data_IF_726350521272
#
_entry.id   IF_726350521272
#
_cell.length_a   1.000
_cell.length_b   1.000
_cell.length_c   1.000
_cell.angle_alpha   90.00
_cell.angle_beta   90.00
_cell.angle_gamma   90.00
#
_symmetry.space_group_name_H-M   'P 1'
#
loop_
_entity.id
_entity.type
_entity.pdbx_description
1 polymer ?
#
# COMPACT_ATOMS: atom_id res chain seq x y z
N UNK A 1 -2.25 -35.68 -35.72
CA UNK A 1 -1.78 -34.72 -34.93
C UNK A 1 -2.22 -33.51 -34.84
N UNK A 2 -3.59 -33.21 -34.23
CA UNK A 2 -3.75 -31.91 -33.85
C UNK A 2 -3.67 -31.77 -32.24
N UNK A 3 -2.72 -30.52 -31.82
CA UNK A 3 -2.46 -30.52 -30.38
C UNK A 3 -3.62 -29.92 -30.09
N UNK A 4 -4.82 -30.31 -29.38
CA UNK A 4 -5.83 -29.92 -28.87
C UNK A 4 -4.86 -29.13 -27.46
N UNK A 5 -4.68 -27.43 -27.77
CA UNK A 5 -4.15 -26.93 -27.02
C UNK A 5 -5.14 -26.20 -25.68
N UNK A 6 -6.84 -26.55 -25.78
CA UNK A 6 -7.25 -26.63 -24.78
C UNK A 6 -8.94 -27.32 -25.19
N UNK A 7 -9.05 -28.03 -23.88
CA UNK A 7 -9.95 -28.86 -23.84
C UNK A 7 -11.34 -28.46 -22.90
N UNK A 8 -12.25 -28.21 -23.03
CA UNK A 8 -13.36 -27.55 -21.89
C UNK A 8 -14.64 -28.56 -21.96
N UNK A 9 -15.03 -29.19 -20.62
CA UNK A 9 -16.16 -29.46 -20.66
C UNK A 9 -17.06 -29.25 -19.55
N UNK A 10 -18.14 -29.33 -19.38
CA UNK A 10 -19.18 -29.09 -18.30
C UNK A 10 -19.34 -30.44 -18.06
N UNK A 11 -19.37 -31.40 -16.85
CA UNK A 11 -20.42 -32.51 -16.65
C UNK A 11 -21.09 -32.31 -16.21
N UNK A 12 -21.81 -32.93 -16.92
CA UNK A 12 -23.57 -33.03 -16.23
C UNK A 12 -23.90 -34.54 -16.40
N UNK A 13 -24.13 -35.33 -14.97
CA UNK A 13 -24.75 -36.33 -14.90
C UNK A 13 -23.26 -37.83 -15.36
N UNK A 14 -23.89 -38.44 -13.83
CA UNK A 14 -22.77 -39.66 -14.03
C UNK A 14 -22.59 -40.68 -14.81
N UNK A 15 -21.22 -41.07 -15.05
CA UNK A 15 -20.94 -42.07 -15.67
C UNK A 15 -20.22 -42.41 -16.69
N UNK A 16 -20.19 -41.16 -17.67
CA UNK A 16 -18.64 -41.37 -18.97
C UNK A 16 -17.00 -41.15 -18.46
N UNK A 17 -16.40 -42.17 -18.40
CA UNK A 17 -15.42 -42.04 -18.19
C UNK A 17 -14.08 -41.52 -20.00
N UNK A 18 -14.23 -40.01 -20.01
CA UNK A 18 -13.83 -39.62 -21.63
C UNK A 18 -12.41 -39.82 -21.63
N UNK A 19 -11.83 -40.31 -22.46
CA UNK A 19 -10.20 -40.17 -22.93
C UNK A 19 -9.94 -39.44 -23.89
N UNK A 20 -8.77 -38.56 -23.25
CA UNK A 20 -8.23 -37.46 -24.51
C UNK A 20 -6.40 -37.88 -24.46
N UNK A 21 -5.93 -37.54 -25.47
CA UNK A 21 -4.67 -37.57 -25.57
C UNK A 21 -4.23 -36.32 -26.16
N UNK A 22 -2.79 -35.50 -25.66
CA UNK A 22 -2.29 -34.84 -26.36
C UNK A 22 -3.19 -33.45 -25.66
N UNK A 23 -3.69 -32.98 -24.93
CA UNK A 23 -4.26 -31.68 -24.07
C UNK A 23 -3.22 -30.95 -23.16
N UNK A 24 -2.86 -29.95 -23.74
CA UNK A 24 -1.96 -28.88 -23.19
C UNK A 24 -2.40 -28.57 -21.72
N UNK A 25 -4.12 -28.22 -21.97
CA UNK A 25 -4.73 -27.75 -20.61
C UNK A 25 -6.09 -28.00 -20.30
N UNK A 26 -6.63 -28.38 -19.59
CA UNK A 26 -8.23 -28.58 -19.15
C UNK A 26 -8.99 -27.49 -18.48
N UNK A 27 -9.80 -27.13 -18.58
CA UNK A 27 -10.83 -25.96 -18.39
C UNK A 27 -12.39 -27.46 -17.47
N UNK A 28 -12.43 -27.66 -16.77
CA UNK A 28 -13.28 -28.51 -15.74
C UNK A 28 -14.26 -28.11 -15.03
N UNK A 29 -15.73 -28.15 -15.21
CA UNK A 29 -16.78 -27.39 -14.80
C UNK A 29 -17.95 -28.72 -14.21
N UNK A 30 -17.73 -28.97 -12.60
CA UNK A 30 -18.65 -29.84 -12.30
C UNK A 30 -20.40 -29.71 -12.36
N UNK A 31 -20.21 -28.56 -11.67
CA UNK A 31 -21.93 -27.76 -11.18
C UNK A 31 -22.40 -28.35 -10.50
N UNK A 32 -24.07 -28.70 -10.29
CA UNK A 32 -24.41 -29.18 -9.03
C UNK A 32 -24.24 -30.50 -8.79
N UNK A 33 -23.52 -31.09 -7.79
CA UNK A 33 -23.58 -32.12 -7.21
C UNK A 33 -21.91 -32.16 -6.17
N UNK A 34 -21.59 -33.91 -6.08
CA UNK A 34 -20.69 -33.68 -5.65
C UNK A 34 -19.50 -34.18 -6.81
N UNK A 35 -18.71 -33.61 -7.30
CA UNK A 35 -18.19 -33.63 -8.51
C UNK A 35 -16.11 -34.27 -7.89
N UNK A 36 -16.29 -35.07 -9.37
CA UNK A 36 -14.44 -35.17 -9.26
C UNK A 36 -13.58 -34.89 -10.31
N UNK A 37 -12.63 -34.26 -10.50
CA UNK A 37 -12.20 -33.19 -11.15
C UNK A 37 -10.66 -33.57 -11.16
N UNK A 38 -10.27 -33.69 -12.18
CA UNK A 38 -8.74 -33.88 -12.43
C UNK A 38 -7.84 -33.57 -13.79
N UNK A 39 -6.98 -32.50 -13.39
CA UNK A 39 -5.91 -31.91 -14.25
C UNK A 39 -5.00 -33.16 -15.23
N UNK A 40 -4.06 -32.30 -15.63
CA UNK A 40 -3.00 -33.13 -16.43
C UNK A 40 -1.62 -32.62 -15.61
N UNK A 41 -0.78 -32.83 -16.82
CA UNK A 41 0.45 -32.24 -16.49
C UNK A 41 0.55 -30.71 -16.84
N UNK A 42 -0.23 -30.28 -16.84
CA UNK A 42 0.05 -28.94 -17.34
C UNK A 42 -1.18 -27.53 -16.75
N UNK A 43 -0.79 -26.66 -16.98
CA UNK A 43 -1.55 -25.47 -16.04
C UNK A 43 -3.26 -25.76 -16.56
N UNK A 44 -4.29 -26.06 -15.68
CA UNK A 44 -5.46 -26.59 -15.99
C UNK A 44 -6.30 -25.71 -15.35
N UNK A 45 -7.27 -25.73 -15.47
CA UNK A 45 -8.92 -24.72 -14.37
C UNK A 45 -9.81 -25.50 -13.86
N UNK A 46 -10.14 -26.15 -13.00
CA UNK A 46 -10.71 -27.30 -12.26
C UNK A 46 -12.20 -26.14 -11.46
N UNK A 47 -13.48 -25.95 -11.35
CA UNK A 47 -14.10 -25.60 -10.64
C UNK A 47 -15.48 -26.05 -10.33
N UNK A 48 -15.46 -26.75 -9.03
CA UNK A 48 -16.87 -27.40 -8.83
C UNK A 48 -18.12 -26.94 -8.48
N UNK A 49 -18.16 -25.86 -8.37
CA UNK A 49 -19.29 -24.99 -7.84
C UNK A 49 -19.81 -25.49 -6.47
N UNK A 50 -21.55 -26.55 -6.57
CA UNK A 50 -21.63 -26.78 -5.60
C UNK A 50 -22.25 -27.95 -5.03
N UNK A 51 -21.81 -28.64 -4.12
CA UNK A 51 -21.33 -29.60 -3.23
C UNK A 51 -20.28 -30.40 -2.80
N UNK A 52 -20.58 -31.25 -2.54
CA UNK A 52 -18.97 -31.54 -1.97
C UNK A 52 -17.73 -32.62 -3.03
N UNK A 53 -17.04 -31.41 -3.53
CA UNK A 53 -16.14 -31.70 -4.95
C UNK A 53 -14.61 -31.84 -4.26
N UNK A 54 -14.02 -32.83 -5.37
CA UNK A 54 -12.65 -33.45 -5.04
C UNK A 54 -12.03 -32.81 -6.49
N UNK A 55 -10.91 -31.81 -6.12
CA UNK A 55 -10.40 -31.38 -7.23
C UNK A 55 -9.07 -32.00 -7.10
N UNK A 56 -8.40 -32.16 -7.94
CA UNK A 56 -6.44 -32.58 -8.25
C UNK A 56 -6.40 -31.53 -9.57
N UNK A 57 -5.56 -30.71 -9.67
CA UNK A 57 -3.94 -29.83 -10.38
C UNK A 57 -3.52 -30.95 -11.13
N UNK A 58 -2.99 -32.31 -10.59
CA UNK A 58 -1.56 -32.80 -10.58
C UNK A 58 -0.26 -31.91 -11.01
N UNK A 59 -0.08 -32.04 -12.48
CA UNK A 59 1.06 -30.92 -12.28
C UNK A 59 1.17 -29.58 -13.56
N UNK A 60 1.67 -28.76 -13.20
CA UNK A 60 1.59 -27.10 -13.72
C UNK A 60 1.26 -26.41 -12.70
N UNK A 61 1.29 -25.38 -13.22
CA UNK A 61 0.49 -24.11 -12.35
C UNK A 61 -1.25 -24.33 -12.44
N UNK A 62 -2.02 -24.74 -11.79
CA UNK A 62 -3.33 -24.82 -11.81
C UNK A 62 -4.22 -24.16 -10.94
N UNK A 63 -5.45 -23.34 -11.50
CA UNK A 63 -6.11 -22.43 -10.79
C UNK A 63 -7.70 -23.72 -10.28
N UNK A 64 -7.95 -23.64 -8.75
CA UNK A 64 -8.36 -24.70 -8.45
C UNK A 64 -9.84 -23.69 -7.75
N UNK A 65 -10.95 -23.86 -7.38
CA UNK A 65 -12.06 -23.20 -7.19
C UNK A 65 -13.09 -24.38 -6.67
N UNK A 66 -13.03 -24.78 -5.66
CA UNK A 66 -13.92 -25.43 -4.76
C UNK A 66 -15.53 -24.99 -4.71
N UNK A 67 -15.84 -23.99 -4.00
CA UNK A 67 -16.90 -23.42 -3.84
C UNK A 67 -18.02 -23.71 -2.79
N UNK A 68 -19.31 -23.81 -3.20
CA UNK A 68 -20.34 -23.51 -2.04
C UNK A 68 -20.04 -25.47 -1.76
N UNK A 69 -19.62 -25.93 -0.41
CA UNK A 69 -19.84 -27.79 0.02
C UNK A 69 -18.59 -27.72 0.65
N UNK A 70 -18.17 -29.18 0.94
CA UNK A 70 -17.43 -29.83 1.65
C UNK A 70 -16.56 -30.20 0.49
N UNK A 71 -15.10 -29.18 0.11
CA UNK A 71 -14.57 -29.72 -0.51
C UNK A 71 -13.07 -30.20 -0.19
N UNK A 72 -12.34 -31.08 -1.34
CA UNK A 72 -10.93 -31.63 -0.98
C UNK A 72 -10.39 -31.12 -1.96
N UNK A 73 -9.37 -30.16 -2.19
CA UNK A 73 -8.62 -29.92 -2.96
C UNK A 73 -7.16 -29.55 -2.75
N UNK A 74 -6.32 -30.42 -4.44
CA UNK A 74 -5.32 -30.66 -4.25
C UNK A 74 -4.77 -30.08 -5.29
N UNK A 75 -3.39 -29.24 -5.60
CA UNK A 75 -2.83 -28.14 -6.53
C UNK A 75 -1.95 -29.00 -7.01
N UNK A 76 -1.45 -29.61 -6.43
CA UNK A 76 0.02 -31.16 -7.19
C UNK A 76 1.32 -30.36 -6.97
N UNK A 77 1.88 -30.62 -8.04
CA UNK A 77 3.11 -29.53 -8.72
C UNK A 77 3.12 -28.77 -9.56
N UNK A 78 3.05 -27.79 -8.74
CA UNK A 78 3.31 -26.27 -9.49
C UNK A 78 3.03 -25.16 -9.00
N UNK A 79 3.58 -23.89 -9.01
CA UNK A 79 2.71 -22.69 -8.14
C UNK A 79 0.62 -22.76 -8.49
N UNK A 80 0.46 -23.41 -7.51
CA UNK A 80 -1.37 -23.54 -7.57
C UNK A 80 -2.13 -22.51 -7.64
N UNK A 81 -3.13 -22.07 -7.81
CA UNK A 81 -4.04 -21.07 -7.28
C UNK A 81 -5.16 -21.58 -6.79
N UNK A 82 -5.21 -21.68 -5.19
CA UNK A 82 -6.77 -22.67 -4.98
C UNK A 82 -7.65 -21.69 -3.89
N UNK A 83 -9.22 -21.41 -4.34
CA UNK A 83 -9.63 -21.01 -3.64
C UNK A 83 -10.92 -21.86 -3.19
N UNK A 84 -10.88 -22.39 -1.92
CA UNK A 84 -11.90 -23.28 -1.04
C UNK A 84 -13.17 -22.98 -1.20
N UNK A 85 -14.05 -21.88 -1.00
CA UNK A 85 -15.28 -21.47 -0.59
C UNK A 85 -15.80 -21.50 0.47
N UNK A 86 -17.07 -21.45 0.62
CA UNK A 86 -17.52 -22.04 1.83
C UNK A 86 -18.19 -23.16 2.02
N UNK A 87 -17.85 -23.16 2.98
CA UNK A 87 -18.21 -24.76 3.97
C UNK A 87 -16.76 -25.26 5.13
N UNK A 88 -16.82 -26.60 4.50
CA UNK A 88 -15.90 -27.32 5.54
C UNK A 88 -14.78 -27.99 4.52
N UNK A 89 -13.51 -27.62 3.97
CA UNK A 89 -12.90 -27.55 3.22
C UNK A 89 -11.53 -28.43 3.79
N UNK A 90 -10.42 -29.19 2.69
CA UNK A 90 -9.29 -29.52 3.29
C UNK A 90 -8.85 -28.75 1.42
N UNK A 91 -7.50 -28.48 1.83
CA UNK A 91 -6.39 -27.63 0.79
C UNK A 91 -5.27 -28.35 1.10
N UNK A 92 -4.41 -29.08 0.11
CA UNK A 92 -2.92 -29.39 -0.22
C UNK A 92 -2.51 -28.45 -1.29
N UNK A 93 -1.77 -27.27 -1.29
CA UNK A 93 -1.08 -26.79 -2.28
C UNK A 93 -0.23 -28.03 -3.05
N UNK A 94 0.87 -28.29 -2.21
CA UNK A 94 1.45 -29.78 -2.67
C UNK A 94 3.23 -29.45 -2.27
N UNK A 95 3.70 -29.87 -3.93
CA UNK A 95 4.74 -30.22 -3.66
C UNK A 95 6.32 -28.73 -4.02
N UNK A 96 5.92 -28.02 -4.18
CA UNK A 96 6.50 -26.63 -4.68
C UNK A 96 6.41 -25.58 -3.75
N UNK A 97 6.67 -24.82 -3.81
CA UNK A 97 7.19 -23.39 -2.93
C UNK A 97 6.14 -22.26 -3.82
N UNK A 98 5.38 -21.74 -3.67
CA UNK A 98 4.51 -20.79 -4.24
C UNK A 98 3.22 -20.67 -4.53
N UNK A 99 2.48 -22.25 -3.76
CA UNK A 99 1.21 -21.86 -3.66
C UNK A 99 0.35 -21.12 -3.19
N UNK A 100 -0.95 -20.49 -3.73
CA UNK A 100 -1.82 -19.35 -3.06
C UNK A 100 -3.03 -20.03 -2.61
N UNK A 101 -3.32 -20.11 -1.86
CA UNK A 101 -4.92 -20.32 -0.90
C UNK A 101 -5.50 -18.99 -1.14
N UNK A 102 -6.54 -18.87 -1.41
CA UNK A 102 -7.67 -17.96 -1.43
C UNK A 102 -8.84 -17.88 -0.72
N UNK A 103 -9.20 -17.13 0.43
CA UNK A 103 -10.09 -17.36 1.60
C UNK A 103 -10.88 -16.31 1.20
N UNK A 104 -12.39 -16.10 0.98
CA UNK A 104 -13.00 -14.76 1.03
C UNK A 104 -14.03 -15.00 1.82
N UNK A 105 -14.09 -14.36 3.01
CA UNK A 105 -15.63 -14.75 4.14
C UNK A 105 -16.35 -13.07 4.22
N UNK A 106 -15.89 -12.19 3.34
CA UNK A 106 -16.35 -10.49 3.23
C UNK A 106 -17.62 -10.04 3.70
N UNK A 107 -18.93 -11.30 3.65
CA UNK A 107 -20.05 -11.32 3.65
C UNK A 107 -20.15 -11.83 5.06
N UNK A 108 -19.21 -12.34 5.46
CA UNK A 108 -20.07 -13.23 6.68
C UNK A 108 -19.71 -12.15 8.13
N UNK A 109 -20.36 -11.63 9.25
CA UNK A 109 -20.31 -11.18 10.20
C UNK A 109 -19.51 -11.85 11.60
N UNK A 110 -18.95 -12.82 11.10
CA UNK A 110 -18.58 -13.12 12.19
C UNK A 110 -17.15 -13.85 12.56
N UNK A 111 -16.42 -13.07 13.43
CA UNK A 111 -14.72 -13.56 13.78
C UNK A 111 -14.66 -14.80 13.20
N UNK A 112 -13.12 -14.58 12.13
CA UNK A 112 -12.75 -15.43 11.85
C UNK A 112 -11.47 -15.72 12.85
N UNK A 113 -10.90 -17.03 12.75
CA UNK A 113 -9.97 -17.41 13.44
C UNK A 113 -8.89 -18.55 12.68
N UNK A 114 -7.80 -17.70 12.73
CA UNK A 114 -6.79 -18.67 11.57
C UNK A 114 -5.67 -19.60 13.19
N UNK A 115 -5.32 -20.95 12.51
CA UNK A 115 -4.14 -21.03 13.49
C UNK A 115 -3.59 -22.19 12.74
N UNK A 116 -2.22 -22.55 13.10
CA UNK A 116 -1.62 -23.47 12.25
C UNK A 116 -2.59 -24.41 11.54
N UNK A 117 -2.38 -24.58 10.07
CA UNK A 117 -2.78 -24.98 8.85
C UNK A 117 -4.74 -24.99 9.22
N UNK A 118 -5.29 -23.86 9.74
CA UNK A 118 -6.72 -24.02 9.78
C UNK A 118 -6.99 -22.74 9.39
N UNK A 119 -8.25 -22.41 8.90
CA UNK A 119 -8.28 -20.85 8.88
C UNK A 119 -10.17 -21.10 8.74
N UNK A 120 -10.83 -20.63 10.11
CA UNK A 120 -12.44 -20.95 10.69
C UNK A 120 -12.93 -20.19 10.65
N UNK A 121 -14.20 -20.40 10.90
CA UNK A 121 -15.70 -19.61 11.46
C UNK A 121 -16.13 -20.55 12.51
N UNK A 122 -17.72 -20.01 12.72
CA UNK A 122 -18.73 -20.70 13.45
C UNK A 122 -19.34 -21.89 12.18
N UNK A 123 -19.11 -21.74 11.03
CA UNK A 123 -20.29 -22.40 10.02
C UNK A 123 -19.16 -22.68 8.47
N UNK A 124 -17.87 -22.29 8.76
CA UNK A 124 -17.07 -22.52 8.01
C UNK A 124 -15.38 -22.69 8.39
N UNK A 125 -14.79 -23.72 7.70
CA UNK A 125 -13.24 -23.97 7.63
C UNK A 125 -12.40 -24.18 6.62
N UNK A 126 -11.30 -23.94 6.63
CA UNK A 126 -10.42 -24.57 5.67
C UNK A 126 -9.09 -25.13 6.05
N UNK A 127 -8.89 -26.09 6.49
CA UNK A 127 -7.44 -27.36 6.83
C UNK A 127 -6.87 -27.39 5.65
N UNK A 128 -5.85 -26.38 5.80
CA UNK A 128 -4.72 -26.69 4.64
C UNK A 128 -3.34 -27.18 5.12
N UNK A 129 -2.51 -27.54 4.42
CA UNK A 129 -1.57 -27.71 4.37
C UNK A 129 -0.56 -27.43 2.53
N UNK A 130 1.01 -27.04 3.30
CA UNK A 130 1.81 -26.60 1.96
C UNK A 130 1.38 -25.36 1.39
N UNK A 131 1.11 -24.65 2.02
CA UNK A 131 0.37 -23.23 1.35
C UNK A 131 1.61 -21.87 2.11
N UNK A 132 2.32 -21.37 0.85
CA UNK A 132 2.89 -20.09 0.97
C UNK A 132 2.83 -19.09 0.95
N UNK A 133 1.46 -18.70 0.35
CA UNK A 133 0.90 -17.45 0.30
C UNK A 133 -0.51 -17.67 0.20
N UNK A 134 -1.12 -16.30 0.84
CA UNK A 134 -2.54 -16.22 1.39
C UNK A 134 -3.08 -14.91 0.72
N UNK A 135 -4.39 -15.03 0.11
CA UNK A 135 -5.60 -13.98 0.33
C UNK A 135 -6.38 -14.28 0.79
N UNK A 136 -6.50 -13.13 1.94
CA UNK A 136 -7.44 -13.40 3.14
C UNK A 136 -8.41 -12.11 3.15
N UNK A 137 -9.29 -12.68 3.12
CA UNK A 137 -10.43 -11.31 3.83
C UNK A 137 -11.57 -11.80 4.37
N UNK A 138 -11.36 -11.23 5.36
CA UNK A 138 -12.63 -10.79 6.44
C UNK A 138 -13.39 -10.30 6.20
N UNK A 139 -14.39 -10.33 7.21
CA UNK A 139 -16.22 -9.74 7.24
C UNK A 139 -16.05 -8.74 7.96
N UNK A 140 -17.13 -8.85 8.76
CA UNK A 140 -17.58 -7.52 9.74
C UNK A 140 -17.45 -8.16 10.79
N UNK A 141 -16.36 -9.54 11.16
CA UNK A 141 -15.97 -9.70 12.74
C UNK A 141 -14.89 -9.55 13.18
N UNK A 142 -14.45 -9.62 14.56
CA UNK A 142 -12.73 -8.75 14.96
C UNK A 142 -12.25 -10.04 14.61
N UNK A 143 -11.36 -10.32 13.57
CA UNK A 143 -10.58 -11.16 11.96
C UNK A 143 -8.98 -11.39 12.93
N UNK A 144 -8.98 -12.61 12.68
CA UNK A 144 -7.57 -13.08 13.04
C UNK A 144 -7.02 -13.42 11.97
N UNK A 145 -5.93 -12.82 11.37
CA UNK A 145 -5.27 -13.42 10.17
C UNK A 145 -4.31 -13.63 9.67
N UNK A 146 -3.14 -14.22 9.77
CA UNK A 146 -1.63 -14.46 9.43
C UNK A 146 -1.40 -14.71 8.09
N UNK A 147 -0.27 -14.23 7.71
CA UNK A 147 0.36 -14.83 6.67
C UNK A 147 1.10 -15.78 6.41
N UNK A 148 2.22 -16.18 5.31
CA UNK A 148 3.10 -17.03 5.42
C UNK A 148 4.14 -16.43 5.10
N UNK A 149 4.94 -16.95 4.20
CA UNK A 149 6.37 -17.03 4.13
C UNK A 149 7.07 -16.07 2.18
N UNK A 150 5.85 -15.90 1.78
CA UNK A 150 5.93 -15.36 0.66
C UNK A 150 4.74 -14.37 0.79
N UNK A 151 4.41 -13.00 -0.36
CA UNK A 151 4.00 -12.01 -0.67
C UNK A 151 1.99 -12.51 -0.31
N UNK A 152 2.09 -12.10 0.51
CA UNK A 152 0.20 -12.04 1.35
C UNK A 152 -0.58 -10.93 1.07
N UNK A 153 -1.68 -11.41 0.64
CA UNK A 153 -2.69 -10.01 0.73
C UNK A 153 -3.56 -10.65 1.95
N UNK A 154 -4.15 -9.47 3.11
CA UNK A 154 -4.64 -9.68 4.05
C UNK A 154 -5.45 -8.57 4.31
N UNK A 155 -6.96 -8.55 4.56
CA UNK A 155 -7.76 -7.70 4.03
C UNK A 155 -8.80 -8.32 5.76
N UNK A 156 -8.99 -7.05 6.43
CA UNK A 156 -9.83 -7.09 7.63
C UNK A 156 -11.18 -6.99 7.72
N UNK A 157 -11.37 -5.62 6.78
CA UNK A 157 -12.78 -5.06 6.67
C UNK A 157 -13.35 -4.12 7.72
N UNK A 158 -14.59 -4.89 8.41
CA UNK A 158 -15.00 -4.10 9.40
C UNK A 158 -14.98 -4.85 11.02
N UNK A 159 -14.19 -4.49 12.36
CA UNK A 159 -13.98 -4.63 12.86
C UNK A 159 -12.79 -4.73 14.00
N UNK A 160 -12.24 -5.17 15.13
CA UNK A 160 -10.97 -4.62 15.42
C UNK A 160 -10.23 -5.94 14.77
N UNK A 161 -9.40 -5.78 13.88
CA UNK A 161 -8.58 -7.27 13.25
C UNK A 161 -7.13 -6.63 13.70
N UNK A 162 -6.56 -8.35 13.79
CA UNK A 162 -5.16 -8.55 14.23
C UNK A 162 -5.17 -9.18 12.78
N UNK A 163 -3.76 -8.70 11.96
CA UNK A 163 -3.45 -9.08 10.43
C UNK A 163 -1.83 -9.12 10.91
N UNK A 164 -1.36 -9.98 10.39
CA UNK A 164 -0.01 -10.21 10.69
C UNK A 164 0.69 -10.85 8.72
N UNK A 165 1.12 -10.27 8.42
CA UNK A 165 2.17 -10.42 7.04
C UNK A 165 2.95 -11.76 7.43
N UNK A 166 3.76 -11.71 8.74
CA UNK A 166 5.18 -12.73 8.45
C UNK A 166 6.39 -12.39 7.12
N UNK A 167 6.51 -12.88 6.74
CA UNK A 167 7.60 -12.99 5.61
C UNK A 167 7.28 -12.84 3.93
N UNK A 168 7.90 -11.93 3.55
CA UNK A 168 7.43 -11.14 2.17
C UNK A 168 7.23 -9.67 2.28
N UNK A 169 6.60 -9.48 1.25
CA UNK A 169 6.73 -7.92 0.96
C UNK A 169 4.90 -7.99 0.68
N UNK A 170 4.20 -7.80 2.02
CA UNK A 170 2.79 -7.81 2.56
C UNK A 170 1.99 -7.12 2.03
N UNK A 171 0.54 -7.22 1.80
CA UNK A 171 -0.76 -6.18 1.74
C UNK A 171 -1.47 -6.36 2.44
N UNK A 172 -1.42 -5.79 3.24
CA UNK A 172 -2.25 -5.53 4.92
C UNK A 172 -3.12 -4.26 5.11
N UNK A 173 -4.54 -4.83 4.84
CA UNK A 173 -5.63 -3.68 5.13
C UNK A 173 -6.97 -3.70 6.16
N UNK A 174 -6.73 -3.18 7.22
CA UNK A 174 -7.54 -3.71 8.50
C UNK A 174 -8.42 -3.04 8.01
N UNK A 175 -8.87 -1.76 8.13
CA UNK A 175 -10.05 -1.40 7.52
C UNK A 175 -11.48 -0.61 8.13
N UNK A 176 -12.15 -0.89 8.86
CA UNK A 176 -13.00 0.02 9.74
C UNK A 176 -12.92 -0.56 11.08
N UNK A 177 -12.40 0.09 12.20
CA UNK A 177 -12.45 -0.92 13.61
C UNK A 177 -11.34 -0.24 14.09
N UNK A 178 -10.92 -0.70 15.34
CA UNK A 178 -9.60 -0.62 15.90
C UNK A 178 -8.56 -2.13 15.79
N UNK A 179 -7.69 -1.40 14.32
CA UNK A 179 -6.99 -2.89 13.93
C UNK A 179 -5.68 -2.45 14.41
N UNK A 180 -5.32 -3.97 14.70
CA UNK A 180 -3.37 -4.14 14.90
C UNK A 180 -2.77 -4.87 13.47
N UNK A 181 -1.90 -3.88 12.65
CA UNK A 181 -1.32 -4.66 11.34
C UNK A 181 0.14 -4.81 12.28
N UNK A 182 0.94 -5.65 11.10
CA UNK A 182 2.35 -6.21 11.38
C UNK A 182 2.79 -7.05 10.11
N UNK A 183 3.33 -5.47 9.45
CA UNK A 183 4.02 -6.54 8.08
C UNK A 183 5.23 -7.53 8.54
N UNK A 184 6.38 -7.24 8.95
CA UNK A 184 7.04 -8.39 9.32
C UNK A 184 8.39 -8.46 8.81
N UNK A 185 8.80 -9.04 7.95
CA UNK A 185 10.21 -8.86 7.24
C UNK A 185 9.74 -8.80 5.52
N UNK A 186 10.35 -7.52 5.03
CA UNK A 186 9.83 -7.56 3.67
C UNK A 186 9.62 -5.94 3.97
N UNK A 187 9.27 -5.39 2.11
CA UNK A 187 8.96 -3.96 2.21
C UNK A 187 7.34 -4.01 2.06
N UNK A 188 6.64 -4.10 2.95
CA UNK A 188 5.00 -4.57 3.22
C UNK A 188 4.22 -2.80 3.29
N UNK A 189 2.74 -3.09 3.00
CA UNK A 189 1.81 -1.74 2.91
C UNK A 189 1.08 -2.33 3.76
N UNK A 190 1.01 -1.48 4.75
CA UNK A 190 -0.10 -0.92 5.75
C UNK A 190 -1.25 0.15 5.45
N UNK A 191 -2.47 -0.46 5.26
CA UNK A 191 -3.33 0.72 5.58
C UNK A 191 -4.27 0.53 6.59
N UNK A 192 -4.39 1.12 6.95
CA UNK A 192 -4.94 1.14 8.85
C UNK A 192 -6.64 1.26 8.79
N UNK A 193 -6.93 2.11 7.36
CA UNK A 193 -8.32 2.86 7.83
C UNK A 193 -8.99 3.79 8.93
N UNK A 194 -10.36 3.75 9.34
CA UNK A 194 -10.44 4.52 10.06
C UNK A 194 -10.55 3.79 11.81
N UNK A 195 -10.30 4.10 12.49
CA UNK A 195 -10.65 3.78 13.99
C UNK A 195 -9.44 4.26 14.93
N UNK A 196 -8.90 3.79 16.05
CA UNK A 196 -7.82 3.71 16.76
C UNK A 196 -6.85 2.36 16.75
N UNK A 197 -5.95 2.74 15.45
CA UNK A 197 -5.18 1.68 15.03
C UNK A 197 -3.54 1.31 16.01
N UNK A 198 -3.40 0.20 15.51
CA UNK A 198 -1.41 -0.06 15.36
C UNK A 198 -1.00 -0.22 14.29
N UNK A 199 0.07 0.04 13.92
CA UNK A 199 1.13 -0.70 12.88
C UNK A 199 2.25 -0.79 12.71
N UNK A 200 2.85 -2.12 12.63
CA UNK A 200 3.96 -2.05 12.59
C UNK A 200 4.93 -2.44 11.58
N UNK A 201 5.49 -1.76 11.05
CA UNK A 201 6.16 -2.00 9.39
C UNK A 201 7.16 -3.82 9.67
N UNK A 202 7.93 -3.63 11.20
CA UNK A 202 9.25 -4.24 10.88
C UNK A 202 10.51 -4.15 10.68
N UNK A 203 10.74 -4.82 9.62
CA UNK A 203 12.57 -4.66 8.92
C UNK A 203 12.19 -4.52 7.25
N UNK A 204 12.70 -3.61 6.89
CA UNK A 204 13.16 -3.31 5.70
C UNK A 204 12.85 -1.63 5.60
N UNK A 205 11.64 -1.34 4.46
CA UNK A 205 10.97 -0.22 4.30
C UNK A 205 9.26 -0.24 3.81
N UNK A 206 8.60 0.53 4.90
CA UNK A 206 7.56 0.06 5.26
C UNK A 206 6.62 1.47 4.62
N UNK A 207 5.60 0.90 3.93
CA UNK A 207 4.52 1.95 3.61
C UNK A 207 3.29 1.93 4.48
N UNK A 208 3.16 3.10 5.27
CA UNK A 208 2.31 3.21 5.94
C UNK A 208 0.61 4.10 5.50
N UNK A 209 -0.63 3.50 5.02
CA UNK A 209 -1.30 4.37 4.41
C UNK A 209 -2.17 4.66 5.35
N UNK A 210 -2.37 6.38 5.26
CA UNK A 210 -3.68 6.91 6.07
C UNK A 210 -4.77 7.30 5.19
N UNK A 211 -5.37 7.17 5.07
CA UNK A 211 -6.78 7.99 4.46
C UNK A 211 -7.80 8.80 5.56
N UNK A 212 -7.82 9.91 5.80
CA UNK A 212 -8.49 10.82 6.13
C UNK A 212 -9.26 11.99 5.32
N UNK A 213 -9.40 11.34 4.25
CA UNK A 213 -9.83 12.72 3.13
C UNK A 213 -11.43 12.73 3.82
N UNK A 214 -12.38 11.84 4.04
CA UNK A 214 -13.62 11.99 4.48
C UNK A 214 -13.69 13.21 5.95
N UNK A 215 -12.53 13.16 6.60
CA UNK A 215 -12.83 14.08 7.55
C UNK A 215 -12.41 15.67 8.00
N UNK A 216 -13.12 16.04 9.04
CA UNK A 216 -13.08 17.79 9.11
C UNK A 216 -12.39 18.35 10.24
N UNK A 217 -11.52 16.96 10.88
CA UNK A 217 -10.93 17.42 11.95
C UNK A 217 -9.41 17.96 12.02
N UNK A 218 -8.63 18.47 12.40
CA UNK A 218 -7.28 18.64 12.01
C UNK A 218 -6.08 17.53 12.53
N UNK A 219 -5.98 16.67 12.10
CA UNK A 219 -4.24 15.66 12.08
C UNK A 219 -3.16 16.55 12.30
N UNK A 220 -2.72 15.93 13.87
CA UNK A 220 -1.75 15.91 13.94
C UNK A 220 -0.58 14.63 13.90
N UNK A 221 0.34 14.67 13.50
CA UNK A 221 1.17 13.59 13.15
C UNK A 221 2.84 14.00 14.26
N UNK A 222 2.89 12.56 14.29
CA UNK A 222 4.24 13.02 15.56
C UNK A 222 4.90 11.44 15.01
N UNK A 223 6.32 11.27 15.63
CA UNK A 223 6.97 10.50 15.43
C UNK A 223 6.84 9.05 14.76
N UNK A 224 5.43 8.93 16.07
CA UNK A 224 5.05 7.44 16.50
C UNK A 224 3.93 7.57 16.18
N UNK A 225 2.64 8.32 15.85
CA UNK A 225 1.22 8.96 16.25
C UNK A 225 0.96 9.76 14.82
N UNK A 226 -0.46 9.09 14.08
CA UNK A 226 -1.05 10.18 13.42
C UNK A 226 -2.26 9.74 14.32
N UNK A 227 -3.18 11.05 14.31
CA UNK A 227 -3.92 11.45 15.25
C UNK A 227 -4.88 12.35 14.67
N UNK A 228 -6.03 12.59 14.77
CA UNK A 228 -7.30 13.06 15.06
C UNK A 228 -8.35 13.14 15.90
N UNK A 229 -9.86 13.90 15.78
CA UNK A 229 -10.57 13.70 16.88
C UNK A 229 -11.35 12.20 16.36
N UNK A 230 -11.47 11.44 17.15
CA UNK A 230 -12.00 10.10 17.37
C UNK A 230 -11.55 8.75 16.49
N UNK A 231 -10.33 9.11 16.01
CA UNK A 231 -8.99 8.18 15.13
C UNK A 231 -7.93 8.40 15.37
N UNK A 232 -7.14 7.71 15.43
CA UNK A 232 -5.43 7.53 15.52
C UNK A 232 -5.02 6.53 15.07
N UNK A 233 -3.63 6.65 14.68
CA UNK A 233 -2.93 5.27 14.20
C UNK A 233 -1.52 5.57 15.11
N UNK A 234 -1.25 4.52 15.94
CA UNK A 234 0.11 4.43 16.49
C UNK A 234 1.09 3.71 15.66
N UNK A 235 2.16 3.86 15.06
CA UNK A 235 2.77 3.21 14.72
C UNK A 235 4.54 2.85 14.84
N UNK A 236 5.45 1.97 14.50
CA UNK A 236 6.36 1.60 14.50
C UNK A 236 6.96 1.23 12.86
N UNK A 237 8.68 1.65 13.34
CA UNK A 237 9.29 0.19 12.07
C UNK A 237 8.43 1.09 10.50
N UNK A 238 8.25 2.14 10.63
CA UNK A 238 7.54 2.43 9.09
C UNK A 238 8.97 3.82 8.83
N UNK A 239 8.93 3.25 7.03
CA UNK A 239 10.00 4.23 6.63
C UNK A 239 9.54 5.46 5.92
N UNK A 240 8.32 5.10 5.39
CA UNK A 240 7.25 5.58 4.24
C UNK A 240 6.12 6.23 4.65
N UNK A 241 5.18 7.15 4.35
CA UNK A 241 3.77 7.80 4.49
C UNK A 241 3.48 8.08 3.40
N UNK A 242 2.00 7.47 3.14
CA UNK A 242 1.03 7.95 2.04
C UNK A 242 -0.40 8.40 3.17
N UNK A 243 -0.40 9.48 3.54
CA UNK A 243 -1.29 10.47 4.34
C UNK A 243 -1.77 11.18 3.30
N UNK A 244 -3.57 10.83 3.08
CA UNK A 244 -4.50 11.51 2.71
C UNK A 244 -5.75 12.62 3.84
N UNK A 245 -5.22 13.72 4.25
CA UNK A 245 -6.14 14.24 5.02
C UNK A 245 -7.38 14.73 4.56
N UNK A 246 -8.35 15.72 5.38
CA UNK A 246 -9.59 16.05 5.10
C UNK A 246 -9.68 17.31 4.43
N UNK A 247 -10.56 17.94 5.54
CA UNK A 247 -11.08 19.39 5.16
C UNK A 247 -10.41 20.25 6.99
N UNK A 248 -9.72 19.79 7.71
CA UNK A 248 -8.68 20.39 8.85
C UNK A 248 -7.63 21.10 8.40
N UNK A 249 -7.27 21.46 9.51
CA UNK A 249 -5.95 22.43 9.34
C UNK A 249 -4.68 21.83 9.75
N UNK A 250 -4.47 20.54 8.91
CA UNK A 250 -3.47 19.48 9.22
C UNK A 250 -2.01 19.76 9.52
N UNK A 251 -1.47 18.97 10.26
CA UNK A 251 0.01 18.69 10.29
C UNK A 251 0.08 17.52 10.02
N UNK A 252 1.23 17.27 8.77
CA UNK A 252 1.71 16.64 8.01
C UNK A 252 3.24 15.78 8.59
N UNK A 253 3.66 14.82 8.29
CA UNK A 253 5.17 14.34 8.82
C UNK A 253 5.60 13.59 7.25
N UNK A 254 6.48 13.20 6.99
CA UNK A 254 7.12 12.13 6.42
C UNK A 254 7.99 11.35 7.24
N UNK A 255 8.51 10.46 6.36
CA UNK A 255 9.65 9.40 6.91
C UNK A 255 11.48 9.66 6.64
N UNK A 256 11.73 8.75 6.17
CA UNK A 256 13.39 8.80 5.49
C UNK A 256 12.92 8.48 3.99
N UNK A 257 11.85 8.52 3.23
CA UNK A 257 11.78 7.71 2.09
C UNK A 257 11.02 8.54 1.50
N UNK A 258 11.11 8.20 0.33
CA UNK A 258 9.52 8.90 -0.53
C UNK A 258 8.70 9.26 0.04
N UNK A 259 7.78 9.73 0.59
CA UNK A 259 6.77 10.35 1.26
C UNK A 259 5.12 10.91 0.05
N UNK A 260 4.26 10.57 0.35
CA UNK A 260 3.28 10.97 -0.60
C UNK A 260 2.07 12.04 0.57
N UNK A 261 2.49 12.78 0.43
CA UNK A 261 1.15 13.50 1.88
C UNK A 261 0.37 14.52 0.79
N UNK A 262 -0.97 14.67 1.60
CA UNK A 262 -2.00 15.44 0.64
C UNK A 262 -2.80 16.06 1.81
N UNK A 263 -2.28 17.52 2.11
CA UNK A 263 -3.73 18.46 3.21
C UNK A 263 -4.55 18.09 3.03
N UNK A 264 -5.66 18.04 2.07
CA UNK A 264 -6.97 18.36 1.45
C UNK A 264 -7.13 19.76 1.29
N UNK A 265 -7.77 20.27 2.30
CA UNK A 265 -8.37 21.57 2.32
C UNK A 265 -7.98 21.90 3.63
N UNK A 266 -8.10 23.24 3.25
CA UNK A 266 -7.47 24.19 5.00
C UNK A 266 -6.33 24.33 4.91
N UNK A 267 -5.77 25.11 6.01
CA UNK A 267 -4.20 25.54 6.20
C UNK A 267 -3.13 24.58 6.64
N UNK A 268 -2.76 24.11 5.69
CA UNK A 268 -1.61 22.66 6.08
C UNK A 268 -0.55 22.83 6.29
N UNK A 269 0.05 22.40 7.28
CA UNK A 269 1.70 21.99 7.26
C UNK A 269 2.09 20.78 7.28
N UNK A 270 2.83 20.67 6.16
CA UNK A 270 3.58 19.47 5.23
C UNK A 270 4.75 19.91 5.63
N UNK A 271 5.42 18.63 5.89
CA UNK A 271 7.21 18.52 6.10
C UNK A 271 7.07 17.04 5.27
N UNK A 272 8.00 16.87 4.07
CA UNK A 272 8.36 15.89 3.43
C UNK A 272 9.93 14.91 4.77
N UNK A 273 10.73 15.58 4.88
CA UNK A 273 11.38 15.15 5.64
C UNK A 273 12.45 14.45 4.52
N UNK A 274 13.29 13.19 4.48
CA UNK A 274 14.22 12.65 3.80
C UNK A 274 13.71 12.40 2.69
N UNK A 275 14.37 11.95 1.67
CA UNK A 275 13.59 11.55 0.26
C UNK A 275 12.97 12.48 -0.71
N UNK A 276 13.03 11.83 -1.68
CA UNK A 276 12.11 12.91 -3.00
C UNK A 276 10.26 12.70 -2.58
N UNK A 277 10.10 13.65 -2.18
CA UNK A 277 8.80 13.72 -1.28
C UNK A 277 7.25 13.99 -2.27
N UNK A 278 6.57 13.48 -2.45
CA UNK A 278 5.35 14.51 -3.04
C UNK A 278 4.30 15.27 -1.99
N UNK A 279 4.04 16.28 -1.93
CA UNK A 279 3.75 17.34 -1.37
C UNK A 279 2.58 17.81 -1.53
N UNK A 280 1.19 17.73 -1.78
CA UNK A 280 -0.16 18.23 -2.08
C UNK A 280 -0.34 19.06 -1.04
N UNK A 281 -0.51 20.47 -0.94
CA UNK A 281 -1.07 21.55 -0.02
C UNK A 281 -2.73 21.02 -0.17
N UNK A 282 -3.13 21.21 -1.06
CA UNK A 282 -4.73 21.10 -1.88
C UNK A 282 -5.01 22.56 -1.39
N UNK A 283 -6.41 22.84 -0.86
CA UNK A 283 -7.33 24.19 -0.83
C UNK A 283 -6.92 24.96 0.13
N UNK A 284 -6.84 26.37 0.01
CA UNK A 284 -6.29 27.39 1.52
C UNK A 284 -4.76 27.53 0.92
N UNK A 285 -4.38 27.49 2.38
CA UNK A 285 -3.16 28.74 2.27
C UNK A 285 -2.08 27.27 3.59
N UNK A 286 -0.98 27.06 2.25
CA UNK A 286 -0.63 25.86 2.67
C UNK A 286 1.15 26.17 3.42
N UNK A 287 1.36 25.57 4.39
CA UNK A 287 2.96 25.68 4.45
C UNK A 287 3.59 24.22 3.93
N UNK A 288 4.74 24.60 3.08
CA UNK A 288 5.57 23.31 2.91
C UNK A 288 6.98 23.76 3.69
N UNK A 289 7.37 22.81 4.91
CA UNK A 289 8.36 23.20 5.64
C UNK A 289 9.93 22.34 5.31
N UNK A 290 10.73 22.77 5.25
CA UNK A 290 12.39 22.52 4.87
C UNK A 290 12.83 22.86 6.07
N UNK A 291 13.50 21.62 6.24
CA UNK A 291 14.37 21.88 7.99
C UNK A 291 15.80 21.74 7.25
N UNK A 292 16.19 21.34 6.54
CA UNK A 292 17.51 21.32 5.96
C UNK A 292 17.62 21.64 4.43
N UNK A 293 18.40 22.30 3.13
CA UNK A 293 18.25 22.22 2.24
C UNK A 293 18.49 20.65 1.27
N UNK A 294 19.31 20.02 2.09
CA UNK A 294 19.40 18.59 1.86
C UNK A 294 18.60 17.28 1.99
N UNK A 295 17.63 17.09 2.14
CA UNK A 295 16.67 16.82 2.55
C UNK A 295 16.25 15.70 1.42
N UNK A 296 16.07 16.55 0.29
CA UNK A 296 16.32 15.69 -1.21
C UNK A 296 15.47 16.23 -2.43
N UNK A 297 15.07 16.20 -3.23
CA UNK A 297 14.29 17.37 -4.20
C UNK A 297 13.01 17.07 -3.98
N UNK A 298 11.85 17.44 -3.57
CA UNK A 298 10.39 17.59 -3.12
C UNK A 298 10.06 17.81 -4.31
N UNK A 299 9.02 17.30 -4.94
CA UNK A 299 7.45 17.47 -6.09
C UNK A 299 6.51 18.15 -4.99
N UNK A 300 6.35 19.76 -5.50
CA UNK A 300 5.28 20.10 -4.09
C UNK A 300 4.10 20.77 -5.43
N UNK A 301 2.61 20.64 -5.01
CA UNK A 301 1.83 21.38 -5.67
C UNK A 301 1.74 22.46 -4.63
N UNK A 302 1.97 23.53 -5.28
CA UNK A 302 2.28 25.14 -4.86
C UNK A 302 1.40 25.85 -5.92
N UNK A 303 0.41 26.47 -4.99
CA UNK A 303 -0.95 27.18 -5.45
C UNK A 303 -0.63 29.06 -4.91
N UNK A 304 -0.05 29.48 -5.76
CA UNK A 304 0.72 30.71 -5.64
C UNK A 304 -0.96 31.72 -5.10
N UNK A 305 -2.03 32.05 -5.90
CA UNK A 305 -3.47 31.95 -5.15
C UNK A 305 -4.03 31.73 -4.34
N UNK A 306 -3.53 30.60 -3.53
CA UNK A 306 -4.02 30.45 -2.19
C UNK A 306 -3.40 30.64 -0.81
N UNK A 307 -2.52 31.37 -1.11
CA UNK A 307 -1.20 32.42 -0.53
C UNK A 307 -0.27 30.83 0.71
N UNK A 308 -0.11 30.04 -0.58
CA UNK A 308 0.74 28.70 -0.54
C UNK A 308 2.18 29.54 0.51
N UNK A 309 3.01 29.08 0.82
CA UNK A 309 4.51 29.30 2.07
C UNK A 309 5.22 27.80 1.51
N UNK A 310 6.40 28.46 0.94
CA UNK A 310 7.61 27.67 1.46
C UNK A 310 8.25 28.26 3.00
N UNK A 311 8.07 27.52 4.06
CA UNK A 311 8.72 27.64 5.40
C UNK A 311 10.22 26.72 5.50
N UNK A 312 11.20 27.31 5.93
CA UNK A 312 12.63 26.99 5.74
C UNK A 312 13.05 27.38 7.35
N UNK A 313 14.02 26.46 7.99
CA UNK A 313 14.28 26.53 9.11
C UNK A 313 16.16 27.34 8.82
N UNK A 314 15.61 28.30 9.65
CA UNK A 314 16.74 29.12 9.65
C UNK A 314 18.40 28.34 10.01
N UNK A 315 18.13 27.29 11.24
CA UNK A 315 19.26 26.82 11.50
C UNK A 315 19.81 25.79 11.00
N UNK A 316 19.00 25.08 10.13
CA UNK A 316 19.44 24.21 9.14
C UNK A 316 19.46 24.78 7.43
N UNK A 317 19.28 25.49 7.62
CA UNK A 317 19.88 26.76 6.50
C UNK A 317 21.29 27.59 6.42
N UNK A 318 21.69 27.20 7.79
CA UNK A 318 23.09 27.64 8.19
C UNK A 318 22.86 29.02 8.94
N UNK A 319 21.94 29.60 9.33
CA UNK A 319 22.06 30.52 10.21
C UNK A 319 21.84 31.99 9.46
N UNK A 320 22.15 32.33 8.14
CA UNK A 320 22.65 33.25 7.74
C UNK A 320 21.39 34.24 7.84
N UNK A 321 20.18 33.33 7.73
CA UNK A 321 18.73 34.02 7.17
C UNK A 321 17.97 34.78 8.26
N UNK A 322 17.51 35.49 7.85
CA UNK A 322 16.98 36.05 8.66
C UNK A 322 15.45 36.10 8.71
N UNK A 323 15.04 35.71 10.48
CA UNK A 323 12.98 35.22 10.63
C UNK A 323 12.17 35.72 10.44
N UNK A 324 11.47 35.34 9.70
CA UNK A 324 10.22 35.84 9.02
C UNK A 324 10.33 35.96 7.45
N UNK A 325 9.38 37.31 6.63
CA UNK A 325 9.41 37.19 5.43
C UNK A 325 11.15 37.41 4.45
N UNK A 326 11.03 35.86 3.45
CA UNK A 326 12.88 36.26 3.16
C UNK A 326 12.63 37.68 2.27
N UNK A 327 14.09 38.18 2.87
CA UNK A 327 14.18 39.58 2.12
C UNK A 327 14.57 39.75 0.26
N UNK A 328 13.99 40.41 -0.36
CA UNK A 328 14.41 40.62 -2.07
C UNK A 328 15.77 40.64 -2.27
N UNK A 329 16.68 40.39 -1.55
CA UNK A 329 18.23 40.94 -1.68
C UNK A 329 18.39 39.14 -1.86
N UNK A 330 17.66 38.18 -1.12
CA UNK A 330 18.05 36.78 -1.11
C UNK A 330 16.93 35.82 -1.62
N UNK A 331 16.35 36.74 -3.04
CA UNK A 331 16.13 35.83 -3.29
C UNK A 331 15.64 36.34 -5.55
N UNK A 332 16.09 35.56 -5.98
CA UNK A 332 16.33 35.57 -7.39
C UNK A 332 15.47 34.84 -8.19
N UNK A 333 14.55 35.35 -9.16
CA UNK A 333 13.75 34.32 -10.39
C UNK A 333 13.62 34.71 -11.58
N UNK A 334 13.40 33.52 -12.14
CA UNK A 334 13.73 34.36 -13.91
C UNK A 334 13.89 32.44 -14.56
N UNK A 335 13.82 32.64 -16.20
CA UNK A 335 13.63 31.54 -17.48
C UNK A 335 15.06 30.73 -17.15
N UNK A 336 15.15 30.00 -16.92
CA UNK A 336 16.03 28.72 -17.02
C UNK A 336 17.62 29.38 -15.59
N UNK A 337 17.14 30.06 -14.95
CA UNK A 337 18.46 30.13 -14.00
C UNK A 337 18.65 29.13 -12.70
N UNK A 338 19.71 28.53 -12.44
CA UNK A 338 19.77 27.35 -11.78
C UNK A 338 21.24 27.62 -10.86
N UNK A 339 21.54 28.79 -10.89
CA UNK A 339 22.90 29.20 -10.13
C UNK A 339 22.99 31.41 -10.10
N UNK A 340 22.95 31.19 -8.97
CA UNK A 340 23.63 32.77 -8.27
C UNK A 340 25.01 33.40 -8.82
N UNK A 341 25.75 34.50 -8.93
CA UNK A 341 26.10 35.24 -9.75
C UNK A 341 27.29 35.89 -8.69
N UNK A 342 26.50 36.17 -7.20
CA UNK A 342 26.96 37.18 -6.16
C UNK A 342 26.90 36.54 -4.70
N UNK A 343 27.83 36.62 -4.07
CA UNK A 343 28.49 35.59 -2.87
C UNK A 343 27.96 36.10 -1.61
N UNK A 344 26.13 35.80 -1.35
CA UNK A 344 25.43 35.64 -0.17
C UNK A 344 24.40 34.77 -0.38
N UNK A 345 23.99 33.87 0.44
CA UNK A 345 23.39 32.82 0.75
C UNK A 345 22.01 33.45 -0.11
N UNK A 346 21.01 32.68 -0.77
CA UNK A 346 19.88 32.78 -1.39
C UNK A 346 18.88 32.09 -1.96
N UNK A 347 18.06 31.65 -1.87
CA UNK A 347 16.93 31.32 -2.97
C UNK A 347 16.89 31.53 -4.36
N UNK A 348 17.00 30.93 -5.31
CA UNK A 348 17.06 30.63 -7.04
C UNK A 348 15.81 30.04 -7.65
N UNK A 349 15.04 30.77 -8.22
CA UNK A 349 13.47 30.09 -8.49
C UNK A 349 13.68 29.95 -10.19
N UNK A 350 13.48 28.69 -10.76
CA UNK A 350 13.61 28.35 -12.28
C UNK A 350 12.20 28.53 -12.70
N UNK A 351 11.70 29.69 -13.37
CA UNK A 351 10.26 29.78 -14.15
C UNK A 351 10.24 29.09 -15.26
N UNK A 352 11.20 28.30 -15.72
CA UNK A 352 10.69 27.39 -16.66
C UNK A 352 10.25 25.84 -16.65
N UNK A 353 10.36 25.60 -15.41
CA UNK A 353 10.32 24.31 -14.68
C UNK A 353 9.94 24.19 -13.78
N UNK A 354 9.78 25.35 -12.53
CA UNK A 354 9.28 25.03 -11.01
C UNK A 354 10.50 24.65 -9.96
N UNK A 355 11.88 24.41 -10.81
CA UNK A 355 13.18 24.03 -9.58
C UNK A 355 13.15 25.21 -8.75
N UNK A 356 13.19 24.87 -7.42
CA UNK A 356 13.75 25.72 -6.44
C UNK A 356 15.28 25.26 -6.07
N UNK A 357 16.40 25.94 -5.78
CA UNK A 357 17.81 25.99 -5.62
C UNK A 357 17.78 27.17 -4.41
N UNK A 358 18.43 26.20 -3.13
CA UNK A 358 19.34 26.80 -2.54
C UNK A 358 20.95 27.23 -2.44
N UNK A 359 21.47 28.37 -2.69
CA UNK A 359 22.83 28.40 -2.69
C UNK A 359 23.20 29.02 -1.25
N UNK A 360 24.01 27.70 -0.25
CA UNK A 360 24.40 27.65 1.13
C UNK A 360 25.50 28.47 1.48
N UNK A 361 26.43 28.74 0.21
CA UNK A 361 27.93 29.52 0.58
C UNK A 361 27.97 30.80 0.22
N UNK A 362 27.21 31.29 -0.47
CA UNK A 362 27.12 32.76 -0.88
C UNK A 362 28.67 32.83 -1.58
N UNK A 363 29.44 31.83 -2.20
CA UNK A 363 30.70 32.29 -2.50
C UNK A 363 30.79 32.80 -4.17
N UNK A 364 29.86 32.49 -5.02
CA UNK A 364 30.01 32.97 -6.47
C UNK A 364 31.17 32.64 -7.35
N UNK A 365 31.43 30.94 -7.01
CA UNK A 365 32.11 30.17 -7.91
C UNK A 365 31.60 28.75 -7.99
N UNK A 366 31.37 28.10 -9.01
CA UNK A 366 31.52 27.12 -9.07
C UNK A 366 30.63 25.50 -7.98
N UNK A 367 30.56 26.29 -6.75
CA UNK A 367 29.31 25.22 -6.44
C UNK A 367 27.88 25.68 -6.68
N UNK A 368 27.45 24.54 -7.23
CA UNK A 368 26.05 24.09 -8.04
C UNK A 368 24.82 24.18 -6.61
N UNK A 369 24.43 25.52 -7.08
CA UNK A 369 23.12 25.74 -5.45
C UNK A 369 22.12 24.39 -5.85
N UNK A 370 21.89 23.82 -4.23
CA UNK A 370 21.54 22.57 -4.08
C UNK A 370 20.02 22.55 -4.50
N UNK A 371 19.19 21.88 -5.45
CA UNK A 371 18.05 21.97 -5.92
C UNK A 371 17.22 21.67 -4.35
N UNK A 372 16.50 22.04 -3.91
CA UNK A 372 15.90 21.63 -2.64
C UNK A 372 14.14 21.08 -3.29
N UNK A 373 13.58 21.49 -4.54
CA UNK A 373 12.42 21.53 -4.83
C UNK A 373 12.00 21.42 -6.22
N UNK A 374 10.83 21.37 -6.22
CA UNK A 374 10.56 21.38 -7.84
C UNK A 374 8.61 21.40 -7.42
N UNK A 375 8.38 22.93 -7.68
CA UNK A 375 7.21 23.54 -7.63
C UNK A 375 5.91 23.00 -9.27
N UNK A 376 5.33 22.04 -9.05
CA UNK A 376 5.22 21.67 -10.04
C UNK A 376 3.74 22.93 -10.84
N UNK A 377 4.25 22.93 -12.15
CA UNK A 377 3.25 23.45 -13.10
C UNK A 377 4.26 24.79 -13.16
N UNK A 378 5.09 25.06 -12.42
CA UNK A 378 6.18 26.51 -12.51
C UNK A 378 5.27 27.98 -11.96
N UNK A 379 4.75 27.45 -10.60
CA UNK A 379 3.27 28.74 -10.32
C UNK A 379 4.29 29.82 -10.41
N UNK A 380 3.66 31.14 -10.16
CA UNK A 380 4.55 32.64 -9.60
C UNK A 380 5.02 31.93 -8.25
N UNK A 381 6.50 32.34 -7.91
CA UNK A 381 6.85 32.84 -6.75
C UNK A 381 7.42 33.82 -6.17
N UNK A 382 6.97 34.25 -5.31
CA UNK A 382 7.86 35.72 -4.68
C UNK A 382 8.42 35.78 -3.31
N UNK A 383 9.57 36.29 -3.13
CA UNK A 383 10.12 36.46 -1.88
C UNK A 383 9.39 36.41 -0.61
N UNK A 384 8.07 36.67 -0.48
CA UNK A 384 7.07 36.99 0.47
C UNK A 384 6.42 35.80 0.78
N UNK A 385 6.69 34.75 -0.78
CA UNK A 385 5.97 33.52 -0.56
C UNK A 385 7.17 32.34 -0.16
N UNK A 386 8.10 32.81 0.55
CA UNK A 386 9.19 32.05 1.24
C UNK A 386 9.37 33.02 2.75
N UNK A 387 9.44 31.52 3.96
CA UNK A 387 9.21 32.49 5.10
C UNK A 387 10.48 31.53 5.79
N UNK A 388 11.19 32.20 6.67
CA UNK A 388 11.97 31.48 7.40
C UNK A 388 11.54 31.07 8.46
N UNK A 389 11.20 30.00 8.89
CA UNK A 389 11.13 29.53 10.69
C UNK A 389 12.60 29.67 11.65
#
# INVERSE_FOLDING_TARGET
>A
TTDIRQFTTSFSTSGNSISYRNIERFNLTGGNGNDNLFGGSFNDTLIGNAGNDTLNGNDGDDSISGGDGNDSLLGGNGNDTISSGLGIDTVNGGGNLGDLLIVNYSTLTTDITQTINQISTTSNQVNYTSIERFNLTGGSGNDSLFGAILDDTLIGNAGNDTLIGDNGNDSINGGAGNDSLIGGDGNDTLSTGLGTDFADGGGSIDLLIVDYSSLTTNISQTATVISTTGHQVAYTGIERFQVTAGSGNDRLLGGVSADLLNGGAGNDTLTGGLGNDTLTGGGNADQFIFNNPNEGIDSIDFVSAENDQIAVSRTGFGGGLAVGALAAAQFISGAGITAATTATQRFIYNTTNGALFFDADGSGATSVALQIATLTGAPTLVNTGIVVI
#
